data_IF_324158484190
#
_entry.id   IF_324158484190
#
_cell.length_a   1.000
_cell.length_b   1.000
_cell.length_c   1.000
_cell.angle_alpha   90.00
_cell.angle_beta   90.00
_cell.angle_gamma   90.00
#
_symmetry.space_group_name_H-M   'P 1'
#
loop_
_entity.id
_entity.type
_entity.pdbx_description
1 polymer ?
#
# COMPACT_ATOMS: atom_id res chain seq x y z
N UNK A 1 15.54 -30.09 12.15
CA UNK A 1 14.78 -29.68 13.23
C UNK A 1 13.74 -28.29 12.62
N UNK A 2 12.39 -28.53 12.36
CA UNK A 2 12.07 -27.07 12.25
C UNK A 2 11.19 -26.13 12.67
N UNK A 3 12.37 -25.01 12.84
CA UNK A 3 11.24 -24.20 14.09
C UNK A 3 10.03 -23.43 13.71
N UNK A 4 8.99 -23.21 14.64
CA UNK A 4 8.06 -23.22 14.06
C UNK A 4 7.42 -21.43 15.03
N UNK A 5 7.52 -20.79 14.00
CA UNK A 5 7.42 -19.43 14.22
C UNK A 5 5.82 -18.78 14.06
N UNK A 6 4.98 -17.90 14.94
CA UNK A 6 3.74 -17.07 14.27
C UNK A 6 4.56 -15.79 13.69
N UNK A 7 4.15 -14.79 12.45
CA UNK A 7 4.33 -13.82 12.24
C UNK A 7 2.57 -13.32 11.96
N UNK A 8 2.50 -12.15 13.11
CA UNK A 8 1.41 -11.36 13.24
C UNK A 8 1.30 -10.72 12.22
N UNK A 9 -0.11 -10.37 11.60
CA UNK A 9 -0.20 -9.21 10.55
C UNK A 9 -1.15 -8.36 11.18
N UNK A 10 -0.51 -7.31 11.82
CA UNK A 10 -1.51 -6.12 12.27
C UNK A 10 -2.21 -5.17 11.64
N UNK A 11 -3.13 -4.61 11.89
CA UNK A 11 -3.36 -3.25 11.49
C UNK A 11 -2.52 -2.91 12.74
N UNK A 12 -2.32 -1.54 12.58
CA UNK A 12 -1.62 -0.83 13.83
C UNK A 12 -2.00 -0.16 14.81
N UNK A 13 -1.69 -0.04 15.69
CA UNK A 13 -2.78 1.57 16.61
C UNK A 13 -1.78 2.67 16.37
N UNK A 14 -2.54 3.47 16.33
CA UNK A 14 -2.01 5.15 16.42
C UNK A 14 -0.72 5.49 16.82
N UNK A 15 -0.30 6.55 15.54
CA UNK A 15 0.86 7.32 15.96
C UNK A 15 0.26 8.62 15.69
N UNK A 16 -0.11 10.11 16.58
CA UNK A 16 -0.59 11.05 16.19
C UNK A 16 0.27 11.98 15.48
N UNK A 17 0.72 12.06 13.81
CA UNK A 17 1.49 13.08 13.63
C UNK A 17 1.08 14.60 13.63
N UNK A 18 0.89 15.24 14.51
CA UNK A 18 0.58 16.53 14.61
C UNK A 18 1.70 17.16 13.59
N UNK A 19 1.20 16.95 12.31
CA UNK A 19 2.23 17.63 11.11
C UNK A 19 1.32 17.57 10.04
N UNK A 20 0.35 18.85 9.49
CA UNK A 20 -0.24 18.87 8.27
C UNK A 20 1.02 18.62 7.07
N UNK A 21 1.13 17.78 6.75
CA UNK A 21 2.09 17.41 5.53
C UNK A 21 0.32 17.25 4.39
N UNK A 22 0.89 18.76 4.02
CA UNK A 22 -0.05 18.83 2.40
C UNK A 22 0.85 18.40 1.71
N UNK A 23 -0.13 17.08 1.40
CA UNK A 23 0.57 16.14 0.30
C UNK A 23 0.01 16.65 -0.92
N UNK A 24 1.01 17.03 -1.74
CA UNK A 24 0.20 17.56 -3.31
C UNK A 24 0.18 16.96 -4.20
N UNK A 25 -1.02 15.93 -4.27
CA UNK A 25 -1.61 14.87 -5.05
C UNK A 25 -0.95 15.10 -6.61
N UNK A 26 0.08 14.52 -7.05
CA UNK A 26 0.31 14.59 -8.76
C UNK A 26 0.03 13.60 -9.53
N UNK A 27 -1.24 13.99 -10.75
CA UNK A 27 -1.63 13.59 -11.91
C UNK A 27 -0.50 13.47 -13.24
N UNK A 28 -0.10 12.12 -13.59
CA UNK A 28 0.32 12.38 -14.67
C UNK A 28 0.16 10.95 -15.72
N UNK A 29 -0.33 11.50 -16.82
CA UNK A 29 -0.44 10.58 -17.77
C UNK A 29 0.76 9.76 -18.42
N UNK A 30 0.11 8.29 -18.21
CA UNK A 30 1.18 6.99 -18.60
C UNK A 30 0.50 5.96 -19.88
N UNK A 31 1.43 6.69 -21.05
CA UNK A 31 0.66 6.23 -22.70
C UNK A 31 -0.25 6.91 -22.41
N UNK A 32 -1.21 6.43 -23.19
CA UNK A 32 -2.76 7.13 -23.66
C UNK A 32 -3.96 6.53 -22.97
N UNK A 33 -3.78 5.22 -22.26
CA UNK A 33 -4.09 4.45 -21.47
C UNK A 33 -4.58 4.30 -19.91
N UNK A 34 -3.93 5.55 -19.57
CA UNK A 34 -3.51 5.50 -18.38
C UNK A 34 -3.42 6.84 -16.94
N UNK A 35 -3.66 6.54 -15.99
CA UNK A 35 -3.37 8.56 -15.20
C UNK A 35 -2.78 7.64 -14.12
N UNK A 36 -1.65 7.81 -13.85
CA UNK A 36 -1.01 7.16 -12.45
C UNK A 36 -1.18 9.10 -11.38
N UNK A 37 -1.69 8.45 -10.21
CA UNK A 37 -1.97 9.94 -9.47
C UNK A 37 -1.14 9.14 -8.10
N UNK A 38 0.12 10.18 -7.99
CA UNK A 38 0.76 9.84 -6.96
C UNK A 38 0.40 10.81 -6.05
N UNK A 39 0.40 10.32 -4.40
CA UNK A 39 -0.49 11.33 -3.04
C UNK A 39 0.60 10.91 -2.16
N UNK A 40 2.44 10.54 -2.43
CA UNK A 40 3.10 11.04 -1.69
C UNK A 40 4.29 10.19 -2.35
N UNK A 41 5.47 10.55 -1.72
CA UNK A 41 6.97 9.66 -1.91
C UNK A 41 7.70 8.95 -1.03
N UNK A 42 6.86 8.41 0.19
CA UNK A 42 7.11 7.90 1.18
C UNK A 42 6.36 6.37 1.50
N UNK A 43 6.68 5.37 1.96
CA UNK A 43 5.91 4.56 2.53
C UNK A 43 5.01 5.15 3.97
N UNK A 44 4.10 5.69 3.88
CA UNK A 44 3.64 5.82 5.09
C UNK A 44 2.02 5.01 5.03
N UNK A 45 1.80 4.60 6.22
CA UNK A 45 0.10 4.19 6.55
C UNK A 45 -0.61 5.07 6.02
N UNK A 46 -0.71 6.96 6.50
CA UNK A 46 -1.69 7.79 6.11
C UNK A 46 -1.78 8.01 4.74
N UNK A 47 -0.89 8.10 4.31
CA UNK A 47 -0.61 7.81 2.68
C UNK A 47 -0.73 6.97 1.80
N UNK A 48 -0.90 5.71 1.84
CA UNK A 48 -1.79 4.53 1.64
C UNK A 48 -3.09 4.74 1.91
N UNK A 49 -3.88 5.13 3.18
CA UNK A 49 -5.03 5.00 3.48
C UNK A 49 -5.69 6.60 2.70
N UNK A 50 -4.62 7.71 2.20
CA UNK A 50 -5.17 8.45 1.23
C UNK A 50 -5.69 7.61 -0.60
N UNK A 51 -4.70 6.95 -0.77
CA UNK A 51 -4.90 5.89 -1.68
C UNK A 51 -5.71 5.12 -2.16
N UNK A 52 -6.56 4.67 -1.08
CA UNK A 52 -6.76 3.73 -0.53
C UNK A 52 -8.65 4.69 -1.13
N UNK A 53 -8.87 5.77 -0.19
CA UNK A 53 -10.03 6.65 -0.25
C UNK A 53 -10.33 7.33 -1.55
N UNK A 54 -9.41 7.38 -2.28
CA UNK A 54 -8.90 7.89 -4.04
C UNK A 54 -9.58 6.77 -4.60
N UNK A 55 -9.05 5.59 -4.53
CA UNK A 55 -9.61 4.27 -5.42
C UNK A 55 -11.06 3.97 -5.08
N UNK A 56 -11.66 4.16 -3.68
CA UNK A 56 -12.92 3.74 -3.55
C UNK A 56 -14.02 4.87 -4.29
N UNK A 57 -13.27 6.44 -3.89
CA UNK A 57 -14.23 7.36 -4.73
C UNK A 57 -14.30 7.15 -6.21
N UNK A 58 -13.45 6.96 -6.65
CA UNK A 58 -13.02 6.69 -8.29
C UNK A 58 -14.16 5.30 -9.14
N UNK A 59 -14.24 4.50 -7.68
CA UNK A 59 -14.77 3.28 -8.16
C UNK A 59 -16.70 3.62 -7.57
N UNK A 60 -16.41 4.07 -7.10
CA UNK A 60 -17.75 4.73 -6.65
C UNK A 60 -18.46 5.90 -7.73
N UNK A 61 -17.24 6.39 -7.92
CA UNK A 61 -17.70 7.32 -9.39
C UNK A 61 -18.47 7.40 -10.45
N UNK A 62 -18.18 5.93 -10.96
CA UNK A 62 -18.06 5.02 -12.13
C UNK A 62 -17.73 5.86 -13.48
N UNK A 63 -16.53 6.68 -13.57
CA UNK A 63 -16.17 7.34 -14.45
C UNK A 63 -16.32 6.87 -16.01
N UNK A 64 -16.54 7.56 -16.72
CA UNK A 64 -17.03 6.65 -17.94
C UNK A 64 -15.72 6.67 -18.63
N UNK A 65 -15.35 5.63 -19.32
CA UNK A 65 -13.96 5.31 -19.69
C UNK A 65 -12.84 4.13 -18.62
N UNK A 66 -13.15 4.44 -17.52
CA UNK A 66 -12.03 4.05 -16.31
C UNK A 66 -12.56 2.26 -16.38
N UNK A 67 -11.72 2.24 -16.66
CA UNK A 67 -11.56 0.61 -16.91
C UNK A 67 -11.27 -0.02 -15.54
N UNK A 68 -10.26 -0.11 -14.76
CA UNK A 68 -9.59 -0.46 -13.94
C UNK A 68 -9.11 0.70 -12.86
N UNK A 69 -9.04 0.32 -11.92
CA UNK A 69 -7.95 1.33 -10.32
C UNK A 69 -6.95 0.03 -9.80
N UNK A 70 -5.66 0.57 -9.64
CA UNK A 70 -4.71 -0.16 -9.06
C UNK A 70 -3.58 0.68 -7.87
N UNK A 71 -4.10 0.54 -6.65
CA UNK A 71 -3.90 0.88 -5.63
C UNK A 71 -2.38 0.28 -5.39
N UNK A 72 -1.59 1.24 -5.02
CA UNK A 72 -0.28 0.86 -4.19
C UNK A 72 0.32 1.83 -2.90
N UNK A 73 1.30 1.65 -2.77
CA UNK A 73 1.50 1.87 -1.07
C UNK A 73 1.20 3.92 -1.15
N UNK A 74 1.60 4.49 -2.31
CA UNK A 74 1.98 5.75 -2.74
C UNK A 74 1.27 6.87 -3.84
N UNK A 75 0.07 5.81 -4.60
CA UNK A 75 0.07 6.15 -5.97
C UNK A 75 -1.19 5.08 -6.30
N UNK A 76 -2.27 5.72 -7.09
CA UNK A 76 -3.29 4.77 -7.89
C UNK A 76 -3.15 4.81 -9.40
N UNK A 77 -3.07 3.68 -9.70
CA UNK A 77 -2.87 3.84 -11.40
C UNK A 77 -4.21 3.51 -11.65
N UNK A 78 -4.92 4.32 -12.61
CA UNK A 78 -6.15 4.54 -13.01
C UNK A 78 -6.25 4.09 -14.76
N UNK A 79 -6.79 2.97 -15.08
CA UNK A 79 -6.57 2.52 -16.53
C UNK A 79 -7.99 2.80 -17.48
N UNK A 80 -7.63 3.91 -18.37
CA UNK A 80 -8.86 3.76 -19.58
C UNK A 80 -8.73 3.66 -20.77
N UNK A 81 -10.01 3.06 -21.35
CA UNK A 81 -10.05 2.61 -22.82
C UNK A 81 -10.02 4.32 -23.55
N UNK A 82 -9.11 4.72 -24.41
CA UNK A 82 -8.72 5.66 -25.12
C UNK A 82 -10.05 6.32 -26.32
N UNK A 83 -10.58 5.35 -26.50
CA UNK A 83 -11.78 5.03 -27.28
C UNK A 83 -12.66 5.53 -26.53
N UNK A 84 -13.19 5.66 -25.22
CA UNK A 84 -14.05 6.60 -24.55
C UNK A 84 -13.28 7.80 -24.16
N UNK A 85 -12.71 7.78 -23.58
CA UNK A 85 -12.09 9.12 -22.77
C UNK A 85 -10.59 9.47 -23.04
N UNK A 86 -9.86 10.43 -22.72
CA UNK A 86 -8.30 10.55 -21.98
C UNK A 86 -8.02 11.19 -21.22
N UNK A 87 -6.51 11.17 -20.99
CA UNK A 87 -6.09 12.04 -19.41
C UNK A 87 -6.37 13.13 -19.64
N UNK A 88 -6.55 14.31 -20.15
CA UNK A 88 -6.62 15.56 -20.13
C UNK A 88 -8.45 15.82 -19.40
N UNK A 89 -8.79 14.28 -20.13
CA UNK A 89 -10.60 14.72 -19.25
C UNK A 89 -10.65 14.06 -17.90
N UNK A 90 -9.74 13.04 -17.65
CA UNK A 90 -10.09 11.98 -17.09
C UNK A 90 -9.45 12.99 -15.36
N UNK A 91 -7.78 13.66 -15.48
CA UNK A 91 -7.28 14.25 -14.56
C UNK A 91 -8.27 15.10 -14.22
N UNK A 92 -9.08 16.02 -14.35
CA UNK A 92 -10.08 17.00 -13.72
C UNK A 92 -11.26 16.19 -13.24
N UNK A 93 -10.99 15.51 -13.23
CA UNK A 93 -12.63 14.45 -12.74
C UNK A 93 -11.47 14.28 -11.62
N UNK A 94 -10.33 13.03 -11.80
CA UNK A 94 -9.98 12.37 -10.80
C UNK A 94 -9.30 13.85 -9.22
N UNK A 95 -9.04 14.55 -9.84
CA UNK A 95 -8.72 16.19 -8.97
C UNK A 95 -9.73 16.27 -8.08
N UNK A 96 -11.07 16.56 -8.63
CA UNK A 96 -12.14 16.77 -8.09
C UNK A 96 -12.50 15.76 -6.89
N UNK A 97 -12.49 14.19 -7.23
CA UNK A 97 -12.75 13.47 -6.39
C UNK A 97 -11.27 13.62 -5.31
N UNK A 98 -10.77 13.60 -5.77
CA UNK A 98 -9.18 13.76 -4.45
C UNK A 98 -10.00 15.23 -3.41
N UNK A 99 -10.12 16.17 -4.38
CA UNK A 99 -10.22 17.44 -3.17
C UNK A 99 -11.38 17.14 -2.45
N UNK A 100 -12.65 16.55 -3.00
CA UNK A 100 -13.96 16.22 -1.95
C UNK A 100 -13.49 14.95 -0.95
N UNK A 101 -12.21 13.89 -1.07
CA UNK A 101 -12.10 13.34 0.23
C UNK A 101 -12.51 13.78 1.77
N UNK A 102 -12.82 12.95 2.24
CA UNK A 102 -12.70 13.43 3.92
C UNK A 102 -11.17 13.60 4.39
N UNK A 103 -10.87 13.92 5.79
CA UNK A 103 -9.51 14.06 6.22
C UNK A 103 -9.73 12.51 6.42
N UNK A 104 -8.84 11.79 5.90
CA UNK A 104 -8.69 10.54 5.91
C UNK A 104 -7.88 10.34 7.68
N UNK A 105 -8.68 9.54 8.60
CA UNK A 105 -7.80 8.66 9.84
C UNK A 105 -7.29 7.38 9.39
N UNK A 106 -5.92 6.67 9.59
CA UNK A 106 -5.00 5.95 9.16
C UNK A 106 -6.28 4.92 10.00
N UNK A 107 -7.42 4.61 10.46
CA UNK A 107 -7.87 3.95 11.38
C UNK A 107 -8.44 2.93 11.15
N UNK A 108 -8.63 2.40 9.69
CA UNK A 108 -9.21 1.60 9.21
C UNK A 108 -8.70 0.85 10.15
N UNK A 109 -8.90 -0.05 10.79
CA UNK A 109 -8.71 -1.68 11.93
C UNK A 109 -8.68 -2.61 10.39
N UNK A 110 -7.58 -2.82 10.17
CA UNK A 110 -7.85 -3.81 9.32
C UNK A 110 -8.13 -5.57 10.02
N UNK A 111 -8.24 -6.59 9.18
CA UNK A 111 -8.41 -8.24 10.26
C UNK A 111 -6.58 -8.26 10.16
N UNK A 112 -6.67 -8.47 11.48
CA UNK A 112 -5.12 -9.60 12.05
C UNK A 112 -5.15 -10.94 11.35
N UNK A 113 -4.56 -11.43 10.74
CA UNK A 113 -4.48 -12.95 10.26
C UNK A 113 -2.81 -13.09 10.79
N UNK A 114 -3.13 -14.41 11.33
CA UNK A 114 -2.16 -14.91 11.52
C UNK A 114 -1.45 -15.91 10.67
N UNK A 115 -0.32 -16.30 10.39
CA UNK A 115 0.14 -17.14 9.26
C UNK A 115 1.22 -17.81 9.99
N UNK A 116 1.31 -19.31 10.35
CA UNK A 116 2.25 -19.51 10.94
C UNK A 116 3.55 -19.74 9.56
N UNK A 117 4.82 -20.00 10.12
CA UNK A 117 5.69 -19.97 9.31
C UNK A 117 6.95 -20.92 9.78
N UNK A 118 7.40 -21.70 8.72
CA UNK A 118 8.32 -22.85 8.99
C UNK A 118 9.87 -22.01 9.18
N UNK A 119 10.72 -22.12 9.72
CA UNK A 119 11.68 -21.24 9.37
C UNK A 119 13.24 -22.21 9.09
N UNK A 120 14.10 -22.82 8.07
CA UNK A 120 15.08 -23.38 8.24
C UNK A 120 15.22 -24.93 7.91
N UNK A 121 15.80 -25.63 7.18
CA UNK A 121 15.77 -27.02 6.71
C UNK A 121 15.28 -26.62 4.98
N UNK A 122 14.27 -27.47 4.81
CA UNK A 122 14.20 -27.46 3.22
C UNK A 122 13.11 -26.62 2.91
N UNK A 123 12.33 -26.24 3.82
CA UNK A 123 11.74 -24.72 3.83
C UNK A 123 11.69 -22.83 4.16
N UNK A 124 13.42 -22.84 4.31
CA UNK A 124 14.37 -21.49 4.56
C UNK A 124 15.44 -21.95 4.42
N UNK A 125 16.15 -22.23 2.97
CA UNK A 125 17.14 -22.50 3.01
C UNK A 125 18.06 -21.62 3.08
N UNK A 126 17.59 -20.30 2.92
CA UNK A 126 18.39 -18.68 2.63
C UNK A 126 18.88 -18.14 3.80
N UNK A 127 18.13 -18.98 5.24
CA UNK A 127 17.89 -18.61 6.75
C UNK A 127 19.60 -18.29 7.40
N UNK A 128 20.20 -18.81 7.08
CA UNK A 128 21.71 -19.17 7.42
C UNK A 128 22.43 -17.77 6.85
N UNK A 129 22.24 -17.87 5.23
CA UNK A 129 22.71 -16.58 4.88
C UNK A 129 22.35 -15.35 5.05
N UNK A 130 21.00 -15.16 5.59
CA UNK A 130 20.50 -13.92 5.67
C UNK A 130 21.04 -13.41 6.96
N UNK A 131 21.33 -14.41 8.38
CA UNK A 131 21.85 -14.16 9.63
C UNK A 131 23.27 -13.83 9.39
N UNK A 132 24.03 -14.77 8.58
CA UNK A 132 25.28 -14.33 7.80
C UNK A 132 25.54 -12.77 7.60
N UNK A 133 24.69 -12.61 6.52
CA UNK A 133 24.51 -11.48 5.88
C UNK A 133 24.67 -10.03 7.02
N UNK A 134 23.32 -10.35 7.66
CA UNK A 134 22.72 -9.08 8.80
C UNK A 134 23.76 -9.12 10.02
N UNK A 135 24.64 -10.33 10.51
CA UNK A 135 25.30 -10.11 11.57
C UNK A 135 24.73 -10.68 12.38
N UNK A 136 23.71 -11.54 12.24
CA UNK A 136 22.82 -11.69 13.86
C UNK A 136 22.98 -13.54 13.51
N UNK A 137 22.23 -13.85 14.40
CA UNK A 137 21.99 -15.75 14.42
C UNK A 137 20.89 -15.92 13.51
N UNK A 138 20.67 -16.80 13.39
CA UNK A 138 19.26 -17.22 13.00
C UNK A 138 18.20 -17.50 13.77
N UNK A 139 17.98 -17.64 15.40
CA UNK A 139 17.07 -17.28 16.07
C UNK A 139 16.91 -15.94 16.15
N UNK A 140 17.93 -15.22 16.10
CA UNK A 140 17.82 -13.21 16.28
C UNK A 140 16.90 -12.80 14.91
N UNK A 141 17.27 -13.73 13.84
CA UNK A 141 16.20 -13.38 12.38
C UNK A 141 15.00 -13.88 12.70
N UNK A 142 14.44 -15.01 13.12
CA UNK A 142 13.38 -15.78 13.19
C UNK A 142 12.70 -14.71 14.21
N UNK A 143 13.53 -14.51 15.33
CA UNK A 143 12.52 -13.43 16.34
C UNK A 143 12.05 -12.16 16.11
N UNK A 144 13.05 -11.59 15.29
CA UNK A 144 12.41 -10.14 14.30
C UNK A 144 11.65 -10.45 13.66
N UNK A 145 11.46 -11.47 12.94
CA UNK A 145 10.44 -11.65 11.41
C UNK A 145 9.18 -11.82 12.15
N UNK A 146 8.90 -12.36 13.63
CA UNK A 146 7.70 -12.83 14.41
C UNK A 146 7.54 -11.93 15.09
N UNK A 147 8.35 -10.78 15.74
CA UNK A 147 8.51 -9.76 16.96
C UNK A 147 7.59 -8.44 15.97
N UNK A 148 7.29 -8.35 14.69
CA UNK A 148 6.63 -7.43 14.17
C UNK A 148 5.26 -7.49 13.42
N UNK A 149 4.13 -7.09 13.18
CA UNK A 149 3.57 -6.83 12.48
C UNK A 149 3.52 -6.21 11.34
N UNK A 150 3.14 -7.24 9.56
CA UNK A 150 3.64 -6.65 8.47
C UNK A 150 1.78 -6.29 7.84
N UNK A 151 2.43 -4.97 7.84
CA UNK A 151 0.92 -4.78 6.92
C UNK A 151 1.10 -5.37 5.22
N UNK A 152 -0.13 -5.56 4.83
CA UNK A 152 -0.73 -5.86 3.36
C UNK A 152 -1.43 -4.63 3.15
#
# INVERSE_FOLDING_TARGET
MCAKGTAHFLTSPKIPDAKGIFVMIQFTPVGDSGVLAVCGSEISEQVNAQVMALDAAVQAAQLPGVVETVPTYAALLVTLDPLQTDADTLIPALRRLWDALPPVSSTAAGRLVEVPVCYGGDYGPDLAFVAQHAGLTEQQVIDIHCGRDYRI
#
